data_IF_186611597237
#
_entry.id   IF_186611597237
#
_cell.length_a   1.000
_cell.length_b   1.000
_cell.length_c   1.000
_cell.angle_alpha   90.00
_cell.angle_beta   90.00
_cell.angle_gamma   90.00
#
_symmetry.space_group_name_H-M   'P 1'
#
loop_
_entity.id
_entity.type
_entity.pdbx_description
1 polymer ?
#
# COMPACT_ATOMS: atom_id res chain seq x y z
N UNK A 1 -45.25 48.02 45.87
CA UNK A 1 -45.00 46.55 45.74
C UNK A 1 -44.86 45.71 44.43
N UNK A 2 -43.69 45.85 43.21
CA UNK A 2 -43.81 44.72 42.44
C UNK A 2 -42.65 45.07 41.26
N UNK A 3 -41.76 44.76 41.79
CA UNK A 3 -40.67 44.82 40.53
C UNK A 3 -40.49 43.69 39.22
N UNK A 4 -41.21 44.04 38.22
CA UNK A 4 -41.20 42.77 37.29
C UNK A 4 -39.71 42.98 36.66
N UNK A 5 -38.91 41.58 37.00
CA UNK A 5 -37.67 41.20 36.43
C UNK A 5 -38.08 40.71 35.16
N UNK A 6 -37.50 41.23 34.25
CA UNK A 6 -37.62 40.45 33.15
C UNK A 6 -36.52 39.42 32.93
N UNK A 7 -36.28 37.80 32.60
CA UNK A 7 -35.16 37.61 33.07
C UNK A 7 -35.01 37.06 31.60
N UNK A 8 -33.47 37.14 30.76
CA UNK A 8 -33.41 37.24 29.71
C UNK A 8 -32.66 35.43 29.42
N UNK A 9 -33.23 35.01 28.45
CA UNK A 9 -33.03 33.63 28.10
C UNK A 9 -31.91 33.53 27.85
N UNK A 10 -30.59 33.57 27.44
CA UNK A 10 -29.39 32.55 27.31
C UNK A 10 -29.58 31.60 26.04
N UNK A 11 -29.75 31.63 25.36
CA UNK A 11 -29.93 30.43 24.36
C UNK A 11 -28.20 29.83 23.83
N UNK A 12 -27.51 29.10 24.85
CA UNK A 12 -26.49 28.23 24.37
C UNK A 12 -26.06 27.56 23.47
N UNK A 13 -25.64 27.84 21.80
CA UNK A 13 -25.57 27.21 20.93
C UNK A 13 -24.50 26.57 21.28
N UNK A 14 -24.50 25.16 21.51
CA UNK A 14 -23.09 24.19 21.79
C UNK A 14 -23.09 23.91 20.20
N UNK A 15 -22.36 24.27 19.88
CA UNK A 15 -21.30 23.36 18.70
C UNK A 15 -20.77 22.29 19.02
N UNK A 16 -21.31 21.29 18.67
CA UNK A 16 -20.52 20.05 18.76
C UNK A 16 -19.63 20.07 17.69
N UNK A 17 -18.34 20.20 17.80
CA UNK A 17 -17.47 19.84 17.03
C UNK A 17 -17.04 18.55 16.95
N UNK A 18 -17.62 17.57 16.24
CA UNK A 18 -17.22 16.39 15.85
C UNK A 18 -15.72 16.07 15.62
N UNK A 19 -15.11 15.52 16.68
CA UNK A 19 -14.03 15.30 16.41
C UNK A 19 -13.94 13.79 15.24
N UNK A 20 -13.19 13.95 13.88
CA UNK A 20 -12.86 12.89 13.14
C UNK A 20 -11.47 12.58 13.86
N UNK A 21 -12.01 11.36 14.47
CA UNK A 21 -10.37 10.71 14.68
C UNK A 21 -9.98 10.51 13.74
N UNK A 22 -8.60 11.20 13.51
CA UNK A 22 -7.75 11.04 12.43
C UNK A 22 -7.20 9.62 12.85
N UNK A 23 -7.50 8.88 11.70
CA UNK A 23 -6.84 8.00 11.16
C UNK A 23 -5.65 8.07 11.06
N UNK A 24 -5.28 6.29 11.73
CA UNK A 24 -3.89 5.69 11.90
C UNK A 24 -2.82 6.21 9.74
N UNK A 25 -1.94 6.58 10.06
CA UNK A 25 -1.10 6.72 8.89
C UNK A 25 -0.98 5.01 8.67
N UNK A 26 -0.72 4.86 6.76
CA UNK A 26 -0.48 3.27 6.17
C UNK A 26 0.82 3.72 5.63
N UNK A 27 1.46 2.80 5.69
CA UNK A 27 2.53 2.79 4.59
C UNK A 27 2.74 1.12 4.33
N UNK A 28 2.64 1.11 2.40
CA UNK A 28 3.20 -0.27 1.46
C UNK A 28 4.49 0.43 1.19
N UNK A 29 5.10 -0.79 1.68
CA UNK A 29 6.75 -1.36 1.44
C UNK A 29 6.68 -2.67 0.24
N UNK A 30 6.37 -2.09 -1.01
CA UNK A 30 6.61 -3.09 -2.49
C UNK A 30 8.21 -3.52 -1.79
N UNK A 31 7.94 -4.88 -1.91
CA UNK A 31 9.46 -5.68 -1.81
C UNK A 31 9.56 -6.98 -2.95
N UNK A 32 11.24 -7.03 -3.12
CA UNK A 32 10.82 -8.47 -4.10
C UNK A 32 10.39 -9.35 -3.87
N UNK A 33 9.98 -9.54 -2.38
CA UNK A 33 9.23 -10.70 -2.50
C UNK A 33 7.48 -10.55 -2.23
N UNK A 34 7.14 -9.01 -2.03
CA UNK A 34 5.51 -9.27 -1.98
C UNK A 34 5.40 -7.77 -1.14
N UNK A 35 4.43 -6.66 -1.34
CA UNK A 35 4.04 -6.58 -0.23
C UNK A 35 4.02 -6.68 0.72
N UNK A 36 4.13 -5.36 2.00
CA UNK A 36 4.05 -5.64 3.26
C UNK A 36 3.10 -3.57 3.55
N UNK A 37 1.80 -4.12 4.21
CA UNK A 37 1.48 -2.51 4.84
C UNK A 37 1.44 -2.83 6.33
N UNK A 38 1.91 -1.61 6.90
CA UNK A 38 2.36 -1.18 7.80
C UNK A 38 1.15 -0.17 8.24
N UNK A 39 0.33 -0.60 9.45
CA UNK A 39 -0.51 0.62 10.00
C UNK A 39 0.40 1.33 11.35
N UNK A 40 0.87 2.37 11.19
CA UNK A 40 1.46 3.35 12.37
C UNK A 40 0.69 3.95 13.30
N UNK A 41 0.88 3.92 14.54
CA UNK A 41 0.13 4.25 15.83
C UNK A 41 0.87 5.83 16.08
N UNK A 42 0.85 6.89 15.09
CA UNK A 42 0.41 8.33 15.33
C UNK A 42 0.42 8.68 17.05
N UNK A 43 -0.92 7.75 17.68
CA UNK A 43 -1.11 8.55 19.15
C UNK A 43 0.02 8.11 20.09
N UNK A 44 0.46 6.82 19.96
CA UNK A 44 0.74 6.39 20.85
C UNK A 44 2.76 6.64 21.24
N UNK A 45 2.64 6.49 19.55
CA UNK A 45 4.31 6.70 19.34
C UNK A 45 4.50 8.08 17.98
N UNK A 46 4.02 9.02 18.69
CA UNK A 46 4.26 10.31 17.29
C UNK A 46 5.03 10.48 16.85
N UNK A 47 6.36 10.96 17.54
CA UNK A 47 7.79 10.98 17.37
C UNK A 47 8.28 10.06 16.20
N UNK A 48 7.92 9.37 16.56
CA UNK A 48 8.38 7.70 15.54
C UNK A 48 8.00 7.26 14.91
N UNK A 49 6.31 7.57 14.68
CA UNK A 49 5.63 7.53 13.24
C UNK A 49 6.03 8.75 12.77
N UNK A 50 6.23 9.72 13.06
CA UNK A 50 6.41 11.09 12.28
C UNK A 50 8.06 10.99 11.75
N UNK A 51 8.95 10.53 11.93
CA UNK A 51 10.38 10.56 11.73
C UNK A 51 10.08 9.02 10.29
N UNK A 52 9.40 8.23 10.88
CA UNK A 52 9.28 7.23 10.21
C UNK A 52 8.84 7.49 8.74
N UNK A 53 7.48 8.26 8.60
CA UNK A 53 7.10 8.71 7.79
C UNK A 53 8.00 9.55 6.74
N UNK A 54 8.48 10.71 7.60
CA UNK A 54 9.73 12.02 7.12
C UNK A 54 10.93 10.85 5.82
N UNK A 55 11.11 9.69 6.56
CA UNK A 55 11.51 8.41 5.41
C UNK A 55 11.14 8.36 4.04
N UNK A 56 10.38 7.83 4.31
CA UNK A 56 8.87 7.09 3.33
C UNK A 56 9.05 8.33 2.42
N UNK A 57 8.72 9.49 2.81
CA UNK A 57 8.05 10.62 1.62
C UNK A 57 9.43 11.52 1.31
N UNK A 58 10.47 11.34 1.63
CA UNK A 58 11.52 11.37 1.09
C UNK A 58 12.27 10.18 -0.02
N UNK A 59 11.54 9.19 0.10
CA UNK A 59 12.16 7.87 -0.90
C UNK A 59 13.38 7.19 -0.14
N UNK A 60 13.90 7.51 0.97
CA UNK A 60 15.25 7.14 1.66
C UNK A 60 15.07 5.49 1.68
N UNK A 61 14.18 4.88 1.83
CA UNK A 61 13.87 3.37 2.02
C UNK A 61 14.19 2.33 0.85
N UNK A 62 14.62 3.65 -0.36
CA UNK A 62 13.99 3.01 -1.88
C UNK A 62 15.39 1.98 -2.25
N UNK A 63 15.52 1.06 -2.21
CA UNK A 63 16.52 0.56 -3.25
C UNK A 63 16.98 -0.39 -1.80
N UNK A 64 16.85 -0.13 -0.67
CA UNK A 64 17.73 -0.76 0.51
C UNK A 64 16.68 -1.83 1.18
N UNK A 65 17.39 -2.37 1.72
CA UNK A 65 17.55 -4.45 1.80
C UNK A 65 16.86 -4.62 3.91
N UNK A 66 16.23 -5.96 4.03
CA UNK A 66 16.38 -6.63 4.68
C UNK A 66 17.83 -7.30 4.90
N UNK A 67 18.43 -6.37 5.62
CA UNK A 67 20.01 -6.84 5.35
C UNK A 67 20.13 -7.59 6.94
N UNK A 68 19.78 -8.19 7.76
CA UNK A 68 19.45 -8.95 9.07
C UNK A 68 18.45 -9.49 9.02
N UNK A 69 18.36 -11.15 9.08
CA UNK A 69 17.24 -11.87 9.72
C UNK A 69 17.37 -12.87 10.71
N UNK A 70 16.47 -13.09 10.83
CA UNK A 70 16.68 -14.22 12.06
C UNK A 70 15.08 -14.72 12.52
N UNK A 71 15.24 -16.13 12.48
CA UNK A 71 13.90 -16.94 12.29
C UNK A 71 13.78 -16.86 14.13
N UNK A 72 12.65 -16.79 13.89
CA UNK A 72 11.63 -16.74 15.43
C UNK A 72 12.10 -15.49 16.45
N UNK A 73 12.27 -14.76 15.41
CA UNK A 73 12.67 -13.32 16.34
C UNK A 73 12.32 -12.05 15.35
N UNK A 74 12.90 -11.61 14.52
CA UNK A 74 12.87 -10.40 13.49
C UNK A 74 13.40 -10.70 12.47
N UNK A 75 12.62 -9.30 11.15
CA UNK A 75 13.31 -8.94 10.10
C UNK A 75 13.91 -7.59 10.07
N UNK A 76 14.99 -7.13 9.78
CA UNK A 76 15.71 -5.87 10.09
C UNK A 76 16.31 -4.66 8.63
N UNK A 77 15.72 -4.13 8.64
CA UNK A 77 16.26 -3.39 7.34
C UNK A 77 16.05 -1.43 7.28
N UNK A 78 16.12 -1.06 6.19
CA UNK A 78 16.56 0.54 6.39
C UNK A 78 17.52 1.63 6.81
N UNK A 79 18.55 0.31 6.32
CA UNK A 79 20.17 0.77 6.25
C UNK A 79 20.97 0.48 5.53
N UNK A 80 20.85 -0.14 4.71
CA UNK A 80 22.04 -0.79 3.84
C UNK A 80 21.45 -1.29 2.49
N UNK A 81 22.20 -0.68 1.40
CA UNK A 81 21.54 -1.46 -0.39
C UNK A 81 21.86 -2.68 -0.33
N UNK A 82 21.80 -3.32 -1.75
CA UNK A 82 22.51 -4.43 -2.13
C UNK A 82 23.78 -4.93 -1.95
N UNK A 83 24.55 -3.86 -1.96
CA UNK A 83 25.63 -4.22 -1.50
C UNK A 83 26.86 -3.44 -0.72
N UNK A 84 25.12 -3.61 0.36
CA UNK A 84 25.74 -3.90 2.37
C UNK A 84 26.59 -2.42 2.34
N UNK A 85 26.13 -1.00 1.55
CA UNK A 85 26.71 0.12 1.88
C UNK A 85 26.20 0.69 2.73
N UNK A 86 26.46 1.12 3.66
CA UNK A 86 25.06 2.13 4.65
C UNK A 86 24.91 3.40 4.01
N UNK A 87 23.61 3.51 3.71
CA UNK A 87 23.24 4.60 3.39
C UNK A 87 22.92 5.34 5.04
N UNK A 88 23.87 6.55 4.92
CA UNK A 88 23.97 7.52 6.52
C UNK A 88 22.18 8.09 6.24
N UNK A 89 21.63 8.08 7.94
CA UNK A 89 20.68 8.22 8.14
C UNK A 89 20.49 10.33 7.66
N UNK A 90 19.25 10.72 7.06
CA UNK A 90 19.47 12.34 6.57
C UNK A 90 19.02 13.54 7.77
N UNK A 91 18.45 12.51 8.95
CA UNK A 91 17.51 12.96 10.58
C UNK A 91 18.36 12.42 11.37
N UNK A 92 18.33 13.62 12.47
CA UNK A 92 18.91 13.26 13.84
C UNK A 92 18.29 12.09 14.32
N UNK A 93 18.85 11.46 15.60
CA UNK A 93 18.15 10.83 16.08
C UNK A 93 17.35 11.36 16.64
N UNK A 94 16.03 10.27 17.55
CA UNK A 94 14.74 10.74 17.88
C UNK A 94 15.09 10.17 19.48
N UNK A 95 13.85 10.69 20.53
CA UNK A 95 13.85 10.05 21.51
C UNK A 95 13.15 8.61 21.66
N UNK A 96 13.32 8.09 22.96
CA UNK A 96 12.21 6.85 22.91
C UNK A 96 11.21 7.12 23.16
N UNK A 97 10.22 6.09 22.91
CA UNK A 97 8.70 6.64 23.31
C UNK A 97 8.49 4.57 23.65
N UNK A 98 9.38 3.89 23.87
CA UNK A 98 9.08 2.50 24.37
C UNK A 98 8.27 2.43 25.21
N UNK A 99 8.00 3.71 26.28
CA UNK A 99 7.40 3.58 27.37
C UNK A 99 5.78 3.85 26.84
N UNK A 100 5.54 3.33 25.56
CA UNK A 100 4.19 4.16 24.97
C UNK A 100 2.61 2.57 25.77
N UNK A 101 3.22 1.74 26.14
CA UNK A 101 2.48 0.84 26.27
C UNK A 101 2.67 -0.54 24.86
N UNK A 102 3.26 -0.05 23.87
CA UNK A 102 2.61 -1.00 22.38
C UNK A 102 4.32 -2.24 22.86
N UNK A 103 4.02 -3.24 22.64
CA UNK A 103 4.64 -4.78 22.74
C UNK A 103 5.03 -5.18 21.65
N UNK A 104 6.39 -6.03 21.89
CA UNK A 104 7.40 -6.57 20.11
C UNK A 104 6.13 -7.72 20.49
N UNK A 105 4.99 -8.02 19.81
CA UNK A 105 4.52 -9.18 19.16
C UNK A 105 4.92 -9.77 17.66
N UNK A 106 4.39 -10.73 17.56
CA UNK A 106 4.38 -10.76 16.12
C UNK A 106 3.50 -10.47 15.17
N UNK A 107 4.32 -9.40 14.03
CA UNK A 107 4.05 -8.21 12.96
C UNK A 107 4.06 -6.86 13.37
N UNK A 108 4.39 -7.08 15.05
CA UNK A 108 4.66 -5.40 15.74
C UNK A 108 6.11 -5.05 14.60
N UNK A 109 6.06 -3.45 14.17
CA UNK A 109 7.64 -2.79 13.86
C UNK A 109 7.56 -2.14 15.16
N UNK A 110 9.26 -2.09 14.89
CA UNK A 110 9.99 -1.23 15.68
C UNK A 110 11.16 -0.56 15.37
N UNK A 111 12.09 0.76 16.67
CA UNK A 111 13.13 1.09 16.12
C UNK A 111 13.79 0.37 15.89
N UNK A 112 15.21 0.14 15.79
CA UNK A 112 16.81 -0.33 15.93
C UNK A 112 17.14 0.67 16.31
N UNK A 113 18.12 0.11 17.49
CA UNK A 113 19.17 1.50 17.95
C UNK A 113 20.63 0.78 17.76
N UNK A 114 21.07 1.78 17.93
CA UNK A 114 22.58 2.14 18.32
C UNK A 114 23.33 2.07 19.19
N UNK A 115 24.24 1.69 19.32
CA UNK A 115 24.96 1.55 20.72
C UNK A 115 24.29 1.24 21.99
N UNK A 116 23.64 0.46 22.40
CA UNK A 116 22.61 0.41 23.59
C UNK A 116 21.89 1.82 24.21
N UNK A 117 22.00 2.85 22.96
CA UNK A 117 21.28 4.27 23.51
C UNK A 117 19.88 4.01 22.94
N UNK A 118 19.09 4.10 24.43
CA UNK A 118 17.62 3.95 23.57
C UNK A 118 17.03 5.71 23.04
N UNK A 119 17.65 6.17 23.14
CA UNK A 119 17.64 7.82 22.34
C UNK A 119 18.43 7.78 21.08
N UNK A 120 18.82 6.57 20.31
CA UNK A 120 19.50 6.53 18.88
C UNK A 120 18.62 6.24 17.86
N UNK A 121 17.61 5.95 17.76
CA UNK A 121 16.93 5.60 16.81
C UNK A 121 17.09 6.65 15.64
N UNK A 122 16.88 6.30 14.42
CA UNK A 122 17.55 6.87 13.22
C UNK A 122 15.94 6.51 12.04
N UNK A 123 16.61 5.38 11.36
CA UNK A 123 15.99 5.19 9.94
C UNK A 123 15.92 3.59 10.06
N UNK A 124 16.77 3.12 10.86
CA UNK A 124 16.69 1.62 10.59
C UNK A 124 15.08 1.15 11.73
N UNK A 125 14.35 0.05 11.25
CA UNK A 125 13.68 0.09 11.75
C UNK A 125 13.60 -1.86 11.99
N UNK A 126 12.83 -2.85 12.28
CA UNK A 126 12.56 -4.16 12.64
C UNK A 126 11.19 -4.74 12.14
N UNK A 127 10.58 -5.33 11.89
CA UNK A 127 9.22 -6.04 12.21
C UNK A 127 9.89 -7.48 12.92
N UNK A 128 9.10 -7.72 14.10
CA UNK A 128 8.77 -8.72 14.96
C UNK A 128 7.93 -9.94 13.84
N UNK A 129 8.70 -11.03 13.98
CA UNK A 129 8.09 -12.78 13.72
C UNK A 129 7.63 -13.59 14.53
N UNK A 130 8.36 -13.19 15.93
CA UNK A 130 8.03 -14.09 17.18
C UNK A 130 7.64 -12.64 18.12
N UNK A 131 7.03 -13.64 19.39
CA UNK A 131 6.83 -13.17 20.66
C UNK A 131 7.94 -12.71 21.13
N UNK A 132 8.95 -11.08 21.07
CA UNK A 132 9.77 -10.73 21.76
C UNK A 132 9.56 -9.76 22.93
N UNK A 133 9.29 -10.04 24.13
CA UNK A 133 9.08 -10.00 25.01
C UNK A 133 10.12 -9.04 25.85
N UNK A 134 11.23 -9.63 25.50
CA UNK A 134 12.46 -8.98 26.41
C UNK A 134 12.78 -7.94 25.93
N UNK A 135 12.20 -7.38 24.68
CA UNK A 135 12.83 -6.20 24.00
C UNK A 135 11.66 -4.79 24.29
N UNK A 136 10.57 -5.69 24.96
CA UNK A 136 9.91 -4.48 25.76
C UNK A 136 10.51 -3.25 26.51
N UNK A 137 9.85 -2.20 26.72
CA UNK A 137 10.13 -1.24 26.86
C UNK A 137 11.77 -0.61 26.75
N UNK A 138 12.40 -1.01 25.94
CA UNK A 138 13.61 -0.79 25.32
C UNK A 138 13.33 0.15 23.40
N UNK A 139 12.67 -0.77 23.33
CA UNK A 139 12.49 -0.71 21.64
C UNK A 139 10.95 0.03 21.47
N UNK A 140 11.18 1.26 20.71
CA UNK A 140 9.91 1.98 20.44
C UNK A 140 9.43 0.77 19.62
N UNK A 141 8.07 0.49 19.53
CA UNK A 141 7.05 0.10 18.90
C UNK A 141 6.18 1.35 18.35
N UNK A 142 6.11 1.30 17.13
CA UNK A 142 5.16 2.29 16.63
C UNK A 142 4.02 1.71 15.74
N UNK A 143 3.96 0.49 15.51
CA UNK A 143 3.03 0.04 14.59
C UNK A 143 2.72 -1.48 14.55
N UNK A 144 2.21 -1.79 13.12
CA UNK A 144 2.10 -3.20 13.13
C UNK A 144 1.93 -3.63 11.48
N UNK A 145 1.94 -4.82 10.91
CA UNK A 145 1.32 -5.44 9.92
C UNK A 145 0.48 -5.49 9.75
N UNK A 146 -0.69 -4.91 8.63
CA UNK A 146 -1.95 -5.15 8.70
C UNK A 146 -2.36 -5.95 7.49
N UNK A 147 -1.13 -6.22 6.44
CA UNK A 147 -1.11 -7.27 5.09
C UNK A 147 -0.23 -7.73 4.78
N UNK A 148 0.20 -8.85 4.23
CA UNK A 148 1.45 -9.47 4.13
C UNK A 148 2.71 -10.26 4.58
N UNK A 149 1.26 -10.63 5.58
CA UNK A 149 2.09 -11.63 7.25
C UNK A 149 2.81 -12.71 6.02
N UNK A 150 2.61 -13.23 4.91
CA UNK A 150 3.57 -14.23 4.02
C UNK A 150 4.86 -13.65 3.40
N UNK A 151 4.80 -12.39 3.70
CA UNK A 151 6.16 -11.75 3.08
C UNK A 151 6.74 -11.43 3.72
N UNK A 152 6.46 -10.96 4.96
CA UNK A 152 7.56 -11.44 6.42
C UNK A 152 7.88 -12.63 6.64
N UNK A 153 7.24 -13.59 6.46
CA UNK A 153 7.76 -14.95 6.62
C UNK A 153 8.26 -15.38 5.72
N UNK A 154 7.86 -15.32 4.15
CA UNK A 154 9.46 -15.73 3.48
C UNK A 154 10.24 -14.90 3.52
N UNK A 155 10.34 -13.65 4.09
CA UNK A 155 11.48 -13.08 4.26
C UNK A 155 12.16 -13.48 5.75
N UNK A 156 12.16 -13.78 6.36
CA UNK A 156 11.99 -14.42 7.53
C UNK A 156 13.00 -15.60 7.22
N UNK A 157 12.31 -16.92 6.21
CA UNK A 157 13.15 -18.12 5.74
C UNK A 157 14.04 -18.00 4.91
N UNK A 158 14.28 -16.77 4.39
CA UNK A 158 15.79 -16.58 4.09
C UNK A 158 16.68 -17.43 4.56
N UNK A 159 17.91 -18.43 3.14
CA UNK A 159 19.17 -19.06 3.70
C UNK A 159 19.43 -17.33 4.46
N UNK A 160 20.15 -17.43 5.42
CA UNK A 160 21.23 -16.37 6.32
C UNK A 160 22.59 -16.58 6.05
N UNK A 161 23.78 -16.45 6.51
CA UNK A 161 25.15 -16.33 6.68
C UNK A 161 25.57 -15.03 7.19
N UNK A 162 27.02 -15.34 7.13
CA UNK A 162 28.19 -14.11 7.62
C UNK A 162 28.80 -13.48 6.11
N UNK A 163 28.33 -12.40 6.02
CA UNK A 163 29.07 -11.24 5.21
C UNK A 163 30.22 -10.47 5.47
N UNK A 164 31.52 -11.52 5.46
CA UNK A 164 32.70 -10.21 5.58
C UNK A 164 33.28 -9.56 4.58
N UNK A 165 32.91 -8.06 4.75
CA UNK A 165 32.83 -6.79 3.61
C UNK A 165 33.61 -6.06 4.10
N UNK A 166 34.50 -5.00 3.68
CA UNK A 166 35.42 -4.36 4.03
C UNK A 166 35.21 -3.13 5.34
N UNK A 167 33.54 -2.99 5.30
CA UNK A 167 32.84 -2.24 5.68
C UNK A 167 32.25 -2.86 7.28
N UNK A 168 32.88 -3.93 7.02
CA UNK A 168 32.19 -4.64 8.63
C UNK A 168 31.86 -6.32 8.50
N UNK A 169 31.32 -6.88 9.20
CA UNK A 169 30.70 -8.54 9.26
C UNK A 169 29.50 -8.28 9.65
N UNK A 170 28.95 -8.60 9.00
CA UNK A 170 27.10 -8.73 9.00
C UNK A 170 27.08 -10.46 9.36
N UNK A 171 26.91 -10.26 10.24
CA UNK A 171 25.97 -11.33 11.34
C UNK A 171 24.27 -12.13 10.44
N UNK A 172 23.92 -13.03 10.18
CA UNK A 172 22.23 -13.38 9.87
C UNK A 172 22.13 -12.35 8.77
N UNK A 173 23.12 -11.98 7.88
CA UNK A 173 22.55 -11.46 6.73
C UNK A 173 21.76 -12.53 5.47
N UNK A 174 20.42 -12.54 4.82
CA UNK A 174 20.14 -12.74 3.91
C UNK A 174 21.12 -12.97 2.52
N UNK A 175 21.34 -14.43 2.01
CA UNK A 175 22.46 -14.39 1.05
C UNK A 175 22.11 -13.39 -0.11
N UNK A 176 20.53 -13.40 -0.26
CA UNK A 176 20.06 -12.31 -1.20
C UNK A 176 19.32 -11.80 -0.53
N UNK A 177 19.88 -10.42 -0.34
CA UNK A 177 18.50 -9.69 0.85
C UNK A 177 17.48 -9.00 -0.10
N UNK A 178 16.46 -9.21 0.33
CA UNK A 178 14.95 -8.81 -0.80
C UNK A 178 15.44 -7.28 -0.09
N UNK A 179 15.17 -6.53 -1.33
CA UNK A 179 14.73 -5.10 -1.57
C UNK A 179 13.46 -4.35 -1.25
N UNK A 180 13.61 -3.47 -0.43
CA UNK A 180 12.36 -2.44 -0.55
C UNK A 180 12.20 -1.93 -1.90
N UNK A 181 11.86 -2.17 -3.16
CA UNK A 181 11.59 -1.96 -4.08
C UNK A 181 11.64 0.06 -4.06
N UNK A 182 10.12 0.06 -3.14
CA UNK A 182 9.87 1.39 -2.79
C UNK A 182 8.79 1.27 -1.39
N UNK A 183 9.04 2.28 -0.70
CA UNK A 183 8.07 2.38 0.62
C UNK A 183 7.30 3.99 0.14
N UNK A 184 5.78 3.86 0.09
CA UNK A 184 5.11 4.86 0.01
C UNK A 184 3.83 4.74 1.36
N UNK A 185 3.46 6.02 1.72
CA UNK A 185 2.51 6.79 2.62
C UNK A 185 1.40 6.46 1.60
N UNK A 186 0.10 5.76 2.33
CA UNK A 186 -0.95 5.42 1.51
C UNK A 186 -2.25 6.27 1.83
N UNK A 187 -2.46 7.21 0.49
CA UNK A 187 -3.66 8.15 1.10
C UNK A 187 -4.71 7.32 1.09
N UNK A 188 -5.62 7.84 2.22
CA UNK A 188 -6.89 7.43 2.12
C UNK A 188 -7.58 6.16 2.82
N UNK A 189 -8.76 5.68 2.89
CA UNK A 189 -9.27 4.30 2.91
C UNK A 189 -8.86 3.36 1.94
N UNK A 190 -8.40 2.85 1.77
CA UNK A 190 -8.58 1.41 1.11
C UNK A 190 -7.22 0.84 1.28
N UNK A 191 -6.95 -0.40 -0.07
CA UNK A 191 -5.94 -0.99 -0.80
C UNK A 191 -5.17 -0.53 -1.94
N UNK A 192 -3.89 -0.37 -1.57
CA UNK A 192 -3.21 0.43 -2.70
C UNK A 192 -3.05 -0.31 -4.23
N UNK A 193 -3.40 0.42 -5.42
CA UNK A 193 -3.33 -0.18 -6.35
C UNK A 193 -1.91 -0.53 -6.73
N UNK A 194 -1.38 -1.79 -6.98
CA UNK A 194 -0.40 -2.41 -7.25
C UNK A 194 -0.29 -3.49 -8.27
N UNK A 195 0.81 -3.61 -8.69
CA UNK A 195 0.61 -4.42 -9.93
C UNK A 195 0.36 -6.26 -9.61
N UNK A 196 -0.26 -6.33 -8.23
CA UNK A 196 -0.51 -7.74 -8.19
C UNK A 196 -1.72 -7.79 -8.43
N UNK A 197 -2.62 -6.50 -8.95
CA UNK A 197 -3.94 -6.40 -8.81
C UNK A 197 -4.55 -6.94 -10.70
N UNK A 198 -2.93 -7.15 -11.28
CA UNK A 198 -3.25 -7.78 -12.69
C UNK A 198 -3.94 -8.44 -12.88
N UNK A 199 -5.19 -8.49 -13.28
CA UNK A 199 -5.91 -9.95 -13.40
C UNK A 199 -7.49 -9.32 -14.19
N UNK A 200 -7.89 -10.20 -14.02
CA UNK A 200 -9.32 -10.43 -14.70
C UNK A 200 -10.11 -10.41 -13.65
N UNK A 201 -10.85 -9.45 -13.58
CA UNK A 201 -12.13 -9.17 -12.28
C UNK A 201 -13.64 -9.06 -12.63
N UNK A 202 -14.56 -9.99 -12.20
CA UNK A 202 -15.62 -10.36 -12.89
C UNK A 202 -16.98 -9.86 -11.40
N UNK A 203 -18.20 -9.78 -12.05
CA UNK A 203 -19.02 -9.34 -11.37
C UNK A 203 -19.59 -10.81 -10.46
N UNK A 204 -19.63 -10.91 -9.41
CA UNK A 204 -19.80 -12.20 -8.78
C UNK A 204 -21.46 -12.22 -9.05
N UNK A 205 -21.98 -11.89 -9.20
CA UNK A 205 -24.01 -11.92 -8.90
C UNK A 205 -24.20 -11.94 -10.48
N UNK A 206 -22.96 -11.55 -11.65
CA UNK A 206 -23.71 -11.74 -13.18
C UNK A 206 -22.43 -12.48 -13.80
N UNK A 207 -22.24 -13.50 -13.69
CA UNK A 207 -21.58 -14.34 -14.38
C UNK A 207 -21.18 -14.01 -16.22
N UNK A 208 -20.11 -13.66 -16.58
CA UNK A 208 -19.34 -13.05 -17.53
C UNK A 208 -19.84 -11.32 -17.81
N UNK A 209 -19.78 -11.03 -17.02
CA UNK A 209 -19.86 -9.14 -16.92
C UNK A 209 -18.40 -9.13 -15.87
N UNK A 210 -17.48 -8.24 -16.59
CA UNK A 210 -16.21 -7.97 -15.61
C UNK A 210 -14.94 -7.26 -16.94
N UNK A 211 -13.92 -7.17 -15.97
CA UNK A 211 -12.84 -6.01 -16.71
C UNK A 211 -11.45 -7.15 -16.69
N UNK A 212 -10.23 -6.55 -17.89
CA UNK A 212 -9.45 -6.90 -17.28
C UNK A 212 -9.07 -5.76 -16.85
N UNK A 213 -7.92 -5.96 -16.10
CA UNK A 213 -7.25 -4.57 -15.45
C UNK A 213 -5.43 -4.91 -15.38
N UNK A 214 -4.68 -4.20 -15.82
CA UNK A 214 -3.25 -4.35 -15.82
C UNK A 214 -2.97 -3.13 -15.76
N UNK A 215 -1.81 -3.10 -14.04
CA UNK A 215 -1.46 -2.13 -13.89
C UNK A 215 0.03 -2.11 -14.34
N UNK A 216 0.96 -1.34 -15.11
CA UNK A 216 1.95 -1.24 -15.48
C UNK A 216 3.14 -0.31 -14.47
N UNK A 217 4.10 -0.74 -14.00
CA UNK A 217 5.27 0.43 -13.51
C UNK A 217 5.00 0.90 -15.08
N UNK A 218 4.87 2.51 -14.95
CA UNK A 218 5.66 3.50 -15.88
C UNK A 218 6.94 3.49 -15.46
N UNK A 219 7.91 3.52 -16.70
CA UNK A 219 9.48 3.27 -17.01
C UNK A 219 10.22 4.35 -17.48
N UNK A 220 9.02 5.23 -17.58
CA UNK A 220 9.53 6.60 -18.46
C UNK A 220 9.14 7.81 -19.02
N UNK A 221 7.40 8.29 -18.44
CA UNK A 221 7.00 9.20 -18.42
C UNK A 221 6.66 10.52 -17.52
N UNK A 222 7.17 9.46 -16.09
CA UNK A 222 7.30 10.15 -14.72
C UNK A 222 5.76 10.74 -13.98
N UNK A 223 4.89 9.96 -14.89
CA UNK A 223 3.40 10.68 -14.15
C UNK A 223 2.61 9.24 -13.21
N UNK A 224 3.36 8.60 -12.54
CA UNK A 224 3.09 7.45 -11.80
C UNK A 224 2.90 6.18 -12.79
N UNK A 225 2.26 5.01 -11.90
CA UNK A 225 2.42 3.64 -12.89
C UNK A 225 0.80 3.71 -13.35
N UNK A 226 0.56 3.47 -14.67
CA UNK A 226 -0.70 2.94 -15.69
C UNK A 226 -1.55 2.37 -15.69
N UNK A 227 -2.86 2.81 -14.90
CA UNK A 227 -3.42 1.62 -14.41
C UNK A 227 -4.42 1.61 -16.21
N UNK A 228 -4.24 0.70 -16.74
CA UNK A 228 -5.22 -0.15 -18.07
C UNK A 228 -6.36 -1.32 -17.56
N UNK A 229 -7.66 -0.16 -18.43
CA UNK A 229 -9.11 -1.49 -18.26
C UNK A 229 -9.39 -1.92 -18.93
N UNK A 230 -9.74 -3.14 -19.65
CA UNK A 230 -10.34 -3.45 -20.92
C UNK A 230 -10.94 -4.26 -20.76
N UNK A 231 -12.43 -4.04 -21.31
CA UNK A 231 -13.15 -5.59 -21.72
C UNK A 231 -13.53 -5.85 -22.81
N UNK A 232 -13.57 -7.26 -23.08
CA UNK A 232 -14.01 -7.67 -24.98
C UNK A 232 -15.18 -8.52 -24.16
N UNK A 233 -16.03 -8.92 -25.30
CA UNK A 233 -17.16 -9.49 -25.16
C UNK A 233 -17.85 -9.88 -26.69
N UNK A 234 -18.75 -10.98 -26.82
CA UNK A 234 -19.43 -10.94 -27.90
C UNK A 234 -20.61 -11.27 -27.95
N UNK A 235 -21.22 -10.36 -27.98
CA UNK A 235 -22.78 -10.25 -27.83
C UNK A 235 -23.57 -9.86 -28.81
N UNK A 236 -24.42 -10.13 -29.25
CA UNK A 236 -25.88 -10.89 -30.43
C UNK A 236 -24.63 -10.52 -32.03
N UNK A 237 -23.78 -11.76 -31.72
CA UNK A 237 -22.89 -11.89 -33.49
C UNK A 237 -22.06 -10.69 -33.37
N UNK A 238 -22.05 -9.84 -32.54
CA UNK A 238 -20.46 -8.14 -32.47
C UNK A 238 -19.96 -8.61 -31.61
N UNK A 239 -18.68 -8.14 -31.64
CA UNK A 239 -17.26 -8.04 -30.98
C UNK A 239 -17.60 -6.76 -30.14
N UNK A 240 -17.53 -6.13 -29.00
CA UNK A 240 -17.52 -5.15 -28.55
C UNK A 240 -16.29 -4.94 -28.05
N UNK A 241 -15.40 -3.72 -27.66
CA UNK A 241 -14.62 -3.34 -27.13
C UNK A 241 -14.59 -1.88 -26.33
N UNK A 242 -13.71 -2.57 -24.97
CA UNK A 242 -14.08 -1.01 -23.99
C UNK A 242 -12.41 -0.99 -23.74
N UNK A 243 -12.11 0.26 -23.58
CA UNK A 243 -10.70 0.26 -23.14
C UNK A 243 -10.68 1.41 -22.37
N UNK A 244 -9.99 1.99 -20.99
CA UNK A 244 -9.41 2.91 -20.28
C UNK A 244 -8.58 2.93 -20.03
N UNK A 245 -7.26 3.98 -20.05
CA UNK A 245 -5.87 3.75 -19.02
C UNK A 245 -5.88 5.56 -18.64
N UNK A 246 -5.13 5.82 -17.39
CA UNK A 246 -5.19 6.61 -16.22
C UNK A 246 -3.47 6.29 -15.89
N UNK A 247 -2.82 7.46 -15.86
CA UNK A 247 -1.57 7.45 -14.82
C UNK A 247 -2.21 7.57 -13.42
N UNK A 248 -1.29 7.20 -12.28
CA UNK A 248 -2.21 7.27 -10.75
C UNK A 248 -1.01 7.30 -9.81
N UNK A 249 -1.12 7.79 -8.86
CA UNK A 249 0.23 8.25 -8.06
C UNK A 249 0.58 6.71 -7.22
N UNK A 250 1.65 6.94 -6.87
CA UNK A 250 2.48 5.60 -5.73
C UNK A 250 1.04 5.43 -4.68
N UNK A 251 0.50 4.28 -4.40
CA UNK A 251 -0.27 4.49 -2.99
C UNK A 251 -1.41 4.77 -3.05
N UNK A 252 -2.15 5.57 -4.41
CA UNK A 252 -3.32 5.74 -4.14
C UNK A 252 -4.27 4.25 -4.10
N UNK A 253 -5.59 4.71 -3.47
CA UNK A 253 -6.41 3.25 -3.38
C UNK A 253 -7.23 3.20 -4.37
N UNK A 254 -7.94 4.33 -4.86
CA UNK A 254 -8.55 4.56 -5.87
C UNK A 254 -8.08 5.48 -7.30
N UNK A 255 -8.34 4.56 -8.45
CA UNK A 255 -8.51 5.90 -9.55
C UNK A 255 -9.74 5.76 -10.49
N UNK A 256 -9.71 6.99 -11.41
CA UNK A 256 -11.05 7.38 -12.02
C UNK A 256 -10.30 7.56 -13.66
N UNK A 257 -10.73 6.69 -14.57
CA UNK A 257 -10.10 6.85 -15.79
C UNK A 257 -11.59 6.80 -16.91
N UNK A 258 -10.88 7.38 -17.91
CA UNK A 258 -11.86 8.22 -18.89
C UNK A 258 -12.13 6.57 -19.58
N UNK A 259 -13.22 6.26 -19.62
CA UNK A 259 -13.48 4.93 -20.80
C UNK A 259 -14.42 5.04 -22.43
N UNK A 260 -13.79 4.71 -22.60
CA UNK A 260 -13.40 4.66 -24.48
C UNK A 260 -14.86 3.11 -25.05
N UNK A 261 -15.57 3.48 -25.63
CA UNK A 261 -16.20 2.24 -26.75
C UNK A 261 -16.12 1.98 -27.92
N UNK A 262 -15.91 1.26 -28.27
CA UNK A 262 -16.78 0.69 -29.48
C UNK A 262 -17.08 -0.71 -29.76
N UNK A 263 -18.52 -0.05 -30.39
CA UNK A 263 -19.44 -1.61 -30.74
C UNK A 263 -19.84 -2.77 -31.42
N UNK A 264 -18.22 -2.77 -32.13
CA UNK A 264 -18.08 -3.57 -32.97
C UNK A 264 -19.16 -3.53 -34.30
N UNK A 265 -18.36 -3.90 -35.31
CA UNK A 265 -19.13 -4.89 -36.81
C UNK A 265 -19.15 -6.06 -36.92
N UNK A 266 -19.84 -6.82 -36.19
CA UNK A 266 -19.83 -8.55 -37.67
C UNK A 266 -18.83 -9.41 -36.53
N UNK A 267 -18.53 -10.32 -37.51
CA UNK A 267 -17.46 -11.46 -36.96
C UNK A 267 -15.84 -10.26 -36.71
N UNK A 268 -15.54 -9.83 -35.55
CA UNK A 268 -14.98 -9.18 -34.98
C UNK A 268 -13.34 -9.39 -36.09
N UNK A 269 -12.41 -8.66 -35.47
CA UNK A 269 -10.74 -7.89 -35.63
C UNK A 269 -10.30 -8.96 -34.14
N UNK A 270 -9.55 -10.01 -34.68
CA UNK A 270 -8.98 -10.90 -33.51
C UNK A 270 -8.52 -10.26 -32.44
N UNK A 271 -8.22 -10.59 -31.45
CA UNK A 271 -8.03 -10.00 -30.20
C UNK A 271 -6.79 -9.64 -30.16
N UNK A 272 -5.66 -9.71 -31.05
CA UNK A 272 -4.75 -9.05 -31.38
C UNK A 272 -4.80 -7.88 -32.46
N UNK A 273 -5.51 -7.88 -32.60
CA UNK A 273 -5.80 -6.47 -33.66
C UNK A 273 -6.87 -5.54 -32.77
N UNK A 274 -6.58 -4.76 -31.87
CA UNK A 274 -8.04 -3.88 -31.40
C UNK A 274 -8.53 -2.88 -32.71
N UNK A 275 -9.41 -2.15 -32.46
CA UNK A 275 -9.94 -1.58 -33.72
C UNK A 275 -9.01 -0.14 -33.88
N UNK A 276 -8.88 0.33 -34.80
CA UNK A 276 -8.08 1.89 -34.60
C UNK A 276 -8.62 2.88 -33.56
N UNK A 277 -7.77 3.44 -32.88
CA UNK A 277 -8.32 4.53 -31.37
C UNK A 277 -9.22 5.41 -31.71
N UNK A 278 -9.12 5.66 -33.19
CA UNK A 278 -10.17 6.72 -34.25
C UNK A 278 -11.71 6.50 -34.02
N UNK A 279 -11.62 5.18 -33.83
CA UNK A 279 -13.29 4.59 -34.17
C UNK A 279 -13.79 4.26 -32.61
N UNK A 280 -13.22 4.60 -31.73
CA UNK A 280 -13.79 4.74 -30.15
C UNK A 280 -14.50 6.06 -29.69
N UNK A 281 -15.01 6.09 -29.29
CA UNK A 281 -16.27 6.48 -28.36
C UNK A 281 -16.32 6.92 -27.51
N UNK A 282 -16.46 8.16 -26.42
CA UNK A 282 -16.63 8.30 -24.98
C UNK A 282 -17.61 7.64 -24.80
N UNK A 283 -17.48 6.56 -23.26
CA UNK A 283 -18.15 5.91 -23.28
C UNK A 283 -18.87 6.57 -21.29
N UNK A 284 -18.26 7.02 -20.85
CA UNK A 284 -18.23 7.50 -19.85
C UNK A 284 -16.81 7.32 -18.77
N UNK A 285 -17.03 7.29 -17.48
CA UNK A 285 -15.79 6.99 -16.30
C UNK A 285 -16.11 6.35 -15.79
N UNK A 286 -14.88 5.13 -15.31
CA UNK A 286 -14.90 3.94 -14.73
C UNK A 286 -13.93 4.55 -13.56
N UNK A 287 -14.47 3.82 -12.22
CA UNK A 287 -13.55 4.65 -10.61
C UNK A 287 -13.15 3.01 -10.32
N UNK A 288 -12.23 2.67 -10.11
CA UNK A 288 -11.45 1.42 -10.01
C UNK A 288 -11.43 1.51 -8.10
N UNK A 289 -11.71 0.50 -7.54
CA UNK A 289 -11.26 0.53 -6.04
C UNK A 289 -11.13 -1.06 -5.76
N UNK A 290 -9.93 -1.15 -4.97
CA UNK A 290 -9.46 -2.69 -4.51
C UNK A 290 -10.05 -2.54 -2.90
N UNK A 291 -10.39 -3.60 -2.08
CA UNK A 291 -10.65 -3.96 -1.03
C UNK A 291 -9.59 -4.22 -0.56
N UNK A 292 -9.28 -5.44 -1.10
CA UNK A 292 -8.16 -6.70 -0.68
C UNK A 292 -7.58 -6.95 -2.34
N UNK A 293 -6.76 -7.89 -1.99
CA UNK A 293 -6.14 -8.64 -3.14
C UNK A 293 -7.14 -9.19 -4.03
N UNK A 294 -8.29 -10.12 -3.19
CA UNK A 294 -9.01 -10.80 -4.14
C UNK A 294 -10.69 -10.16 -4.73
N UNK A 295 -10.79 -8.99 -4.03
CA UNK A 295 -12.24 -8.05 -3.87
C UNK A 295 -12.40 -6.67 -4.24
N UNK A 296 -13.01 -6.08 -4.87
CA UNK A 296 -12.69 -4.62 -5.41
C UNK A 296 -14.42 -4.30 -5.62
N UNK A 297 -14.47 -3.09 -5.85
CA UNK A 297 -15.59 -2.33 -6.23
C UNK A 297 -15.16 -1.33 -7.27
N UNK A 298 -15.93 -1.65 -8.45
CA UNK A 298 -15.73 -1.08 -9.80
C UNK A 298 -17.24 0.22 -9.90
N UNK A 299 -17.20 1.59 -9.78
CA UNK A 299 -17.91 2.30 -9.87
C UNK A 299 -17.62 3.13 -11.50
N UNK A 300 -19.10 3.31 -12.21
CA UNK A 300 -19.11 3.90 -13.48
C UNK A 300 -20.31 4.72 -13.23
N UNK A 301 -19.86 5.82 -14.36
CA UNK A 301 -21.11 7.01 -14.42
C UNK A 301 -20.75 7.39 -16.21
N UNK A 302 -22.11 6.82 -17.32
CA UNK A 302 -22.25 7.23 -18.40
C UNK A 302 -23.14 8.21 -18.78
N UNK A 303 -23.49 8.92 -19.96
CA UNK A 303 -24.64 9.68 -20.22
C UNK A 303 -25.79 8.80 -20.77
N UNK A 304 -25.12 7.49 -21.26
CA UNK A 304 -25.78 6.37 -22.19
C UNK A 304 -26.56 5.25 -20.84
N UNK A 305 -25.59 5.00 -19.83
CA UNK A 305 -25.87 3.88 -19.21
C UNK A 305 -26.12 4.25 -17.46
N UNK A 306 -26.39 5.72 -17.12
CA UNK A 306 -25.81 6.46 -15.79
C UNK A 306 -25.31 6.31 -15.21
N UNK A 307 -25.60 6.14 -13.96
CA UNK A 307 -24.77 5.61 -12.75
C UNK A 307 -24.83 4.44 -11.88
N UNK A 308 -23.46 3.86 -11.52
CA UNK A 308 -24.16 2.55 -10.98
C UNK A 308 -22.58 2.23 -10.25
N UNK A 309 -22.54 1.08 -9.52
CA UNK A 309 -21.41 0.62 -9.05
C UNK A 309 -21.77 -1.56 -8.96
N UNK A 310 -20.11 -1.62 -9.14
CA UNK A 310 -20.30 -3.34 -9.07
C UNK A 310 -19.25 -3.97 -8.23
N UNK A 311 -19.66 -4.62 -7.13
CA UNK A 311 -18.79 -5.42 -6.35
C UNK A 311 -17.86 -7.00 -7.43
N UNK A 312 -16.82 -6.52 -7.49
CA UNK A 312 -15.86 -7.68 -8.70
C UNK A 312 -14.84 -8.55 -7.78
N UNK A 313 -15.23 -9.43 -8.15
CA UNK A 313 -13.94 -10.74 -7.37
C UNK A 313 -12.85 -11.25 -8.68
N UNK A 314 -12.06 -11.46 -8.12
CA UNK A 314 -10.68 -11.55 -8.81
C UNK A 314 -11.18 -12.93 -9.31
N UNK A 315 -10.81 -13.53 -10.73
CA UNK A 315 -10.63 -14.38 -11.33
C UNK A 315 -9.18 -15.72 -11.55
N UNK A 316 -8.10 -14.43 -12.11
CA UNK A 316 -7.11 -14.63 -12.09
C UNK A 316 -6.04 -14.26 -11.40
N UNK A 317 -5.06 -15.10 -11.03
CA UNK A 317 -3.97 -14.93 -10.15
C UNK A 317 -2.64 -14.68 -11.10
N UNK A 318 -1.75 -13.87 -11.22
CA UNK A 318 -0.22 -13.78 -11.73
C UNK A 318 0.39 -14.93 -11.21
N UNK A 319 1.34 -15.55 -12.26
CA UNK A 319 2.06 -17.31 -11.48
C UNK A 319 2.95 -16.58 -10.34
N UNK A 320 3.33 -17.17 -9.30
CA UNK A 320 4.08 -16.60 -8.26
C UNK A 320 3.81 -15.47 -7.66
N UNK A 321 2.61 -14.74 -7.41
CA UNK A 321 2.05 -13.75 -6.77
C UNK A 321 0.93 -14.76 -5.52
N UNK A 322 1.55 -13.95 -4.72
CA UNK A 322 1.11 -14.12 -3.01
C UNK A 322 0.19 -13.14 -3.03
N UNK A 323 -1.34 -13.35 -2.31
CA UNK A 323 -1.93 -12.90 -1.56
C UNK A 323 -2.59 -12.84 -0.45
N UNK A 324 -2.10 -13.33 0.54
CA UNK A 324 -2.60 -13.47 2.23
C UNK A 324 -2.08 -12.25 3.22
#
# INVERSE_FOLDING_TARGET
>A
MTRALRSALLLSFAIAASSVSAQNPRVWLDTDLGPIILELDATLAPNTTGNFLTYVNEGFYDGLVFHRTIEDFVIQGGGFDREFVHRAPTHPAILSEAGNGLLNEPGAIAMALAGGNVNSAQAQFYINTAVNDFLDGDFTVFGHVVSGSNTVTAIEQLRTGVKSLSNGTFSDAPVSPPAIRRAVEIDGEGFPLMPLHTASWFDSANPGVGFNVEIANDASSGDGPLLIVYWYDFGEDRQIWMIGIAAFEYGATEVTLDMLIHPGIGDGVGFLMPPPVGEFEQWGTLTVRFNDCSSGQFSYSSPTHGEGSVSVSRLTLADGADCS
#
